data_IF_415549798354
#
_entry.id   IF_415549798354
#
_cell.length_a   1.000
_cell.length_b   1.000
_cell.length_c   1.000
_cell.angle_alpha   90.00
_cell.angle_beta   90.00
_cell.angle_gamma   90.00
#
_symmetry.space_group_name_H-M   'P 1'
#
loop_
_entity.id
_entity.type
_entity.pdbx_description
1 polymer ?
#
# COMPACT_ATOMS: atom_id res chain seq x y z
N UNK A 1 26.17 19.99 35.34
CA UNK A 1 25.70 19.07 34.17
C UNK A 1 26.16 17.58 34.46
N UNK A 2 25.17 16.56 33.48
CA UNK A 2 25.08 15.24 33.90
C UNK A 2 25.96 14.98 32.32
N UNK A 3 26.28 13.79 32.21
CA UNK A 3 26.95 13.47 30.84
C UNK A 3 25.74 13.12 29.82
N UNK A 4 26.62 13.98 28.41
CA UNK A 4 25.29 14.54 27.44
C UNK A 4 24.81 15.53 27.25
N UNK A 5 25.02 16.41 28.65
CA UNK A 5 24.69 17.62 28.59
C UNK A 5 25.45 18.86 27.38
N UNK A 6 24.67 19.93 27.17
CA UNK A 6 24.83 20.76 25.79
C UNK A 6 25.15 22.36 27.03
N UNK A 7 26.16 23.12 26.60
CA UNK A 7 26.28 24.59 26.97
C UNK A 7 26.04 25.07 25.96
N UNK A 8 25.29 26.52 25.86
CA UNK A 8 24.91 27.22 25.01
C UNK A 8 24.22 28.50 25.38
N UNK A 9 24.73 29.01 24.92
CA UNK A 9 23.90 31.04 25.40
C UNK A 9 22.39 31.22 25.24
N UNK A 10 21.96 31.52 26.17
CA UNK A 10 20.18 31.91 25.99
C UNK A 10 20.53 33.16 25.37
N UNK A 11 19.08 33.21 25.30
CA UNK A 11 18.02 34.60 24.65
C UNK A 11 18.80 36.07 25.68
N UNK A 12 19.66 36.05 27.20
CA UNK A 12 20.20 37.09 27.57
C UNK A 12 21.77 36.80 27.56
N UNK A 13 22.36 36.25 26.65
CA UNK A 13 23.67 35.80 26.30
C UNK A 13 24.36 35.08 27.60
N UNK A 14 24.02 34.82 28.21
CA UNK A 14 24.60 33.79 29.35
C UNK A 14 24.70 32.67 29.12
N UNK A 15 25.41 31.41 29.77
CA UNK A 15 25.45 30.56 29.46
C UNK A 15 24.73 29.58 30.33
N UNK A 16 23.86 28.59 29.40
CA UNK A 16 22.75 27.88 29.73
C UNK A 16 23.31 26.53 29.39
N UNK A 17 22.20 25.30 30.09
CA UNK A 17 22.29 23.97 29.91
C UNK A 17 21.46 23.54 29.20
N UNK A 18 21.49 23.12 28.22
CA UNK A 18 20.46 21.71 27.03
C UNK A 18 20.88 20.60 28.04
N UNK A 19 20.35 20.40 28.57
CA UNK A 19 19.68 18.51 29.38
C UNK A 19 19.74 17.73 27.73
N UNK A 20 20.24 16.64 28.12
CA UNK A 20 20.46 15.34 26.59
C UNK A 20 18.72 14.91 26.20
N UNK A 21 18.52 14.77 25.24
CA UNK A 21 17.01 14.82 25.23
C UNK A 21 17.15 13.03 24.99
N UNK A 22 16.13 12.67 24.55
CA UNK A 22 15.75 11.35 24.78
C UNK A 22 16.30 10.54 23.28
N UNK A 23 16.37 9.00 23.44
CA UNK A 23 17.17 8.31 22.70
C UNK A 23 16.56 8.56 21.06
N UNK A 24 17.37 8.69 20.29
CA UNK A 24 17.10 9.07 19.03
C UNK A 24 16.93 10.40 18.75
N UNK A 25 16.91 11.68 19.69
CA UNK A 25 16.78 12.92 19.37
C UNK A 25 17.83 13.11 18.93
N UNK A 26 17.81 14.47 17.98
CA UNK A 26 19.05 14.90 17.54
C UNK A 26 19.59 16.44 18.09
N UNK A 27 20.43 17.33 18.06
CA UNK A 27 20.55 18.14 18.65
C UNK A 27 20.18 18.88 17.32
N UNK A 28 19.33 20.17 17.41
CA UNK A 28 19.24 21.43 16.30
C UNK A 28 18.58 22.66 16.68
N UNK A 29 18.14 23.26 15.79
CA UNK A 29 17.60 24.59 16.01
C UNK A 29 16.40 24.69 15.89
N UNK A 30 15.47 25.47 16.56
CA UNK A 30 14.11 25.64 16.44
C UNK A 30 13.64 27.16 15.73
N UNK A 31 14.93 27.75 15.36
CA UNK A 31 15.02 28.71 14.47
C UNK A 31 15.46 30.30 15.61
N UNK A 32 15.39 29.63 16.75
CA UNK A 32 15.64 30.75 18.18
C UNK A 32 17.20 30.57 19.11
N UNK A 33 16.98 29.20 19.70
CA UNK A 33 17.65 28.60 20.69
C UNK A 33 17.91 26.68 19.95
N UNK A 34 19.03 26.24 20.15
CA UNK A 34 19.27 24.91 20.15
C UNK A 34 18.76 23.89 21.38
N UNK A 35 17.80 23.22 20.41
CA UNK A 35 16.84 22.04 21.32
C UNK A 35 17.32 20.36 20.85
N UNK A 36 16.65 19.83 21.70
CA UNK A 36 16.63 18.28 21.19
C UNK A 36 15.35 18.31 20.84
N UNK A 37 15.33 17.55 19.49
CA UNK A 37 14.18 17.03 18.77
C UNK A 37 14.34 16.36 17.79
N UNK A 38 13.33 15.57 17.46
CA UNK A 38 13.18 14.89 16.38
C UNK A 38 13.86 15.46 14.90
N UNK A 39 14.49 14.68 14.14
CA UNK A 39 14.59 15.42 12.95
C UNK A 39 13.87 15.68 11.98
N UNK A 40 13.39 16.96 12.19
CA UNK A 40 13.13 17.33 10.81
C UNK A 40 13.21 17.02 9.97
N UNK A 41 11.86 17.01 8.87
CA UNK A 41 12.02 16.25 7.67
C UNK A 41 12.84 14.76 7.14
N UNK A 42 12.69 14.17 8.80
CA UNK A 42 13.01 12.56 8.10
C UNK A 42 11.46 12.26 8.09
N UNK A 43 11.65 11.06 7.01
CA UNK A 43 10.10 10.50 6.53
C UNK A 43 9.90 9.76 7.41
N UNK A 44 8.68 9.72 7.90
CA UNK A 44 8.33 8.70 9.00
C UNK A 44 7.77 7.20 8.99
N UNK A 45 9.33 6.41 8.51
CA UNK A 45 10.06 5.12 8.50
C UNK A 45 9.43 4.59 9.72
N UNK A 46 8.53 2.97 9.24
CA UNK A 46 8.47 2.12 9.81
C UNK A 46 8.88 0.73 9.43
N UNK A 47 8.72 -0.19 10.11
CA UNK A 47 9.06 -1.00 10.02
C UNK A 47 8.20 -2.75 9.90
N UNK A 48 8.27 -3.54 9.31
CA UNK A 48 7.15 -4.44 9.39
C UNK A 48 8.64 -5.96 8.56
N UNK A 49 8.44 -6.88 10.35
CA UNK A 49 9.25 -8.23 10.15
C UNK A 49 8.55 -9.42 10.73
N UNK A 50 8.97 -10.65 10.38
CA UNK A 50 8.01 -12.11 10.24
C UNK A 50 8.44 -12.22 11.81
N UNK A 51 9.91 -11.52 12.15
CA UNK A 51 10.24 -11.47 13.51
C UNK A 51 9.58 -10.89 14.62
N UNK A 52 8.76 -9.69 14.05
CA UNK A 52 8.46 -7.93 14.79
C UNK A 52 7.03 -9.25 15.85
N UNK A 53 6.80 -8.03 16.56
CA UNK A 53 5.35 -7.84 17.40
C UNK A 53 4.65 -6.79 17.23
N UNK A 54 3.41 -7.23 17.01
CA UNK A 54 2.09 -6.36 16.51
C UNK A 54 1.64 -5.64 18.10
N UNK A 55 2.27 -4.91 18.42
CA UNK A 55 1.98 -4.14 19.68
C UNK A 55 2.42 -2.57 19.45
N UNK A 56 2.25 -1.89 20.70
CA UNK A 56 1.67 0.01 20.62
C UNK A 56 3.37 0.11 20.84
N UNK A 57 3.82 1.29 20.92
CA UNK A 57 5.14 1.45 20.39
C UNK A 57 6.21 1.07 20.06
N UNK A 58 5.77 0.13 19.13
CA UNK A 58 7.02 -0.73 18.24
C UNK A 58 6.91 -0.22 16.87
N UNK A 59 7.51 -0.59 15.94
CA UNK A 59 7.35 -0.19 14.64
C UNK A 59 8.38 0.62 13.70
N UNK A 60 9.10 1.51 15.17
CA UNK A 60 10.02 2.44 14.85
C UNK A 60 11.35 2.28 14.59
N UNK A 61 11.68 1.38 14.69
CA UNK A 61 12.96 0.14 13.91
C UNK A 61 13.13 -1.04 14.14
N UNK A 62 13.74 -1.56 12.75
CA UNK A 62 14.14 -2.91 12.65
C UNK A 62 13.81 -4.02 13.76
N UNK A 63 14.65 -3.46 15.03
CA UNK A 63 14.90 -4.78 16.38
C UNK A 63 13.58 -4.22 16.71
N UNK A 64 12.21 -3.33 16.93
CA UNK A 64 11.13 -3.32 17.41
C UNK A 64 10.39 -3.13 15.93
N UNK A 65 10.18 -4.06 14.82
CA UNK A 65 9.57 -3.74 13.70
C UNK A 65 8.10 -4.69 14.41
N UNK A 66 6.98 -4.05 13.57
CA UNK A 66 5.52 -5.21 13.57
C UNK A 66 5.47 -6.23 12.92
N UNK A 67 4.46 -7.20 13.20
CA UNK A 67 4.62 -9.08 12.41
C UNK A 67 3.81 -8.90 11.37
N UNK A 68 2.65 -7.50 11.20
CA UNK A 68 1.72 -7.77 10.17
C UNK A 68 1.47 -5.95 9.35
N UNK A 69 1.76 -5.87 7.91
CA UNK A 69 1.37 -4.74 7.30
C UNK A 69 0.26 -4.65 7.50
N UNK A 70 -0.81 -5.25 7.81
CA UNK A 70 -2.79 -4.72 8.48
C UNK A 70 -2.69 -3.86 9.86
N UNK A 71 -1.67 -4.44 10.71
CA UNK A 71 -1.09 -3.59 12.20
C UNK A 71 -0.59 -2.38 11.88
N UNK A 72 0.37 -2.61 10.93
CA UNK A 72 1.21 -1.60 10.88
C UNK A 72 0.27 -0.31 10.36
N UNK A 73 -0.64 -0.26 9.43
CA UNK A 73 -1.12 0.58 8.48
C UNK A 73 -2.50 0.85 9.46
N UNK A 74 -2.81 0.11 10.50
CA UNK A 74 -3.75 0.61 11.39
C UNK A 74 -3.51 1.52 12.21
N UNK A 75 -2.02 1.14 12.79
CA UNK A 75 -1.23 1.68 14.11
C UNK A 75 -0.55 2.89 14.14
N UNK A 76 -0.27 3.46 12.75
CA UNK A 76 0.89 4.77 12.14
C UNK A 76 0.90 5.45 13.93
N UNK A 77 1.76 5.74 14.30
CA UNK A 77 1.85 6.52 15.52
C UNK A 77 1.93 8.21 15.28
N UNK A 78 1.34 8.62 13.84
CA UNK A 78 1.82 9.88 12.90
C UNK A 78 0.70 9.67 12.16
N UNK A 79 -0.57 10.48 12.12
CA UNK A 79 -1.22 10.70 10.89
C UNK A 79 -0.88 10.80 9.36
N UNK A 80 -0.41 10.11 8.51
CA UNK A 80 0.46 10.46 7.48
C UNK A 80 -0.26 11.53 6.77
N UNK A 81 0.75 13.01 5.84
CA UNK A 81 0.06 13.90 5.48
C UNK A 81 1.10 14.01 4.12
N UNK A 82 0.81 15.09 3.09
CA UNK A 82 1.01 15.05 1.90
C UNK A 82 2.84 16.09 2.60
N UNK A 83 2.83 16.75 3.66
CA UNK A 83 3.94 17.52 3.88
C UNK A 83 4.91 16.42 4.93
N UNK A 84 4.43 15.25 5.41
CA UNK A 84 4.96 14.54 6.09
C UNK A 84 4.31 13.16 5.99
N UNK A 85 4.86 12.72 4.76
CA UNK A 85 4.24 10.80 4.60
C UNK A 85 5.08 10.10 5.27
N UNK A 86 4.56 8.50 5.35
CA UNK A 86 5.11 7.87 5.93
C UNK A 86 5.61 6.65 5.18
N UNK A 87 6.70 5.84 5.88
CA UNK A 87 7.17 4.62 4.67
C UNK A 87 6.42 3.60 5.99
N UNK A 88 5.99 2.42 5.30
CA UNK A 88 6.19 0.95 6.01
C UNK A 88 7.14 0.06 5.04
N UNK A 89 8.43 -0.08 5.75
CA UNK A 89 9.38 -0.95 5.40
C UNK A 89 9.29 -2.44 5.69
N UNK A 90 8.70 -3.18 4.77
CA UNK A 90 8.31 -4.90 4.49
C UNK A 90 9.57 -5.60 5.14
N UNK A 91 10.04 -6.49 5.58
CA UNK A 91 11.65 -7.48 5.09
C UNK A 91 10.73 -8.68 4.90
N UNK A 92 12.16 -9.13 4.09
CA UNK A 92 11.73 -10.51 3.17
C UNK A 92 11.10 -11.10 4.15
N UNK A 93 10.17 -12.01 3.37
CA UNK A 93 9.00 -12.57 4.68
C UNK A 93 8.18 -13.19 4.31
N UNK A 94 7.34 -14.52 4.38
CA UNK A 94 5.77 -14.64 3.76
C UNK A 94 4.66 -14.16 4.90
N UNK A 95 3.58 -12.54 4.63
CA UNK A 95 3.16 -12.18 5.28
C UNK A 95 1.08 -12.94 5.19
N UNK A 96 0.98 -13.25 6.14
CA UNK A 96 -0.34 -14.09 6.03
C UNK A 96 -1.35 -12.82 6.60
N UNK A 97 -1.98 -12.27 6.14
CA UNK A 97 -2.87 -11.16 6.63
C UNK A 97 -3.86 -11.73 6.89
N UNK A 98 -4.39 -11.28 7.78
CA UNK A 98 -5.60 -12.42 8.57
C UNK A 98 -7.17 -11.53 8.26
N UNK A 99 -6.73 -10.02 8.34
CA UNK A 99 -7.82 -9.30 8.57
C UNK A 99 -7.96 -8.56 7.22
N UNK A 100 -8.64 -8.52 6.24
CA UNK A 100 -8.27 -8.00 5.12
C UNK A 100 -10.13 -6.98 5.13
N UNK A 101 -9.90 -6.28 4.41
CA UNK A 101 -8.44 -5.33 3.53
C UNK A 101 -8.00 -4.61 4.28
N UNK A 102 -6.56 -4.30 3.82
CA UNK A 102 -5.69 -4.05 4.20
C UNK A 102 -6.27 -2.21 3.68
N UNK A 103 -6.85 -1.37 4.74
CA UNK A 103 -6.93 0.13 4.30
C UNK A 103 -5.06 0.62 4.12
N UNK A 104 -4.77 0.88 3.21
CA UNK A 104 -3.58 2.06 3.31
C UNK A 104 -3.90 3.40 3.66
N UNK A 105 -3.24 3.69 4.82
CA UNK A 105 -3.37 5.09 5.23
C UNK A 105 -2.95 6.53 3.90
N UNK A 106 -3.76 7.31 3.59
CA UNK A 106 -3.15 8.31 2.78
C UNK A 106 -1.80 8.22 2.88
N UNK A 107 -1.24 9.15 1.85
CA UNK A 107 0.56 9.14 1.64
C UNK A 107 1.45 8.60 2.29
N UNK A 108 1.16 7.25 2.59
CA UNK A 108 1.77 5.83 2.89
C UNK A 108 2.73 5.33 1.53
N UNK A 109 3.75 4.99 1.74
CA UNK A 109 4.24 4.24 0.80
C UNK A 109 5.04 2.76 1.46
N UNK A 110 4.08 1.74 0.72
CA UNK A 110 4.52 0.00 1.65
C UNK A 110 5.95 -0.02 0.04
N UNK A 111 6.65 -0.20 1.18
CA UNK A 111 7.70 -0.79 0.07
C UNK A 111 8.22 -2.06 0.91
N UNK A 112 8.48 -3.26 -0.19
CA UNK A 112 8.73 -4.80 0.20
C UNK A 112 10.74 -4.60 0.09
N UNK A 113 11.06 -5.14 0.99
CA UNK A 113 12.30 -5.52 0.89
C UNK A 113 13.07 -6.29 -0.65
N UNK A 114 12.55 -7.15 -1.08
CA UNK A 114 13.07 -7.61 -2.07
C UNK A 114 11.62 -8.25 -2.96
N UNK A 115 11.50 -7.57 -4.48
CA UNK A 115 10.12 -8.02 -4.85
C UNK A 115 9.69 -10.15 -5.11
N UNK A 116 10.78 -10.52 -4.63
CA UNK A 116 10.74 -12.24 -4.89
C UNK A 116 10.53 -12.61 -3.75
N UNK A 117 11.21 -11.87 -2.47
CA UNK A 117 11.73 -12.43 -1.34
C UNK A 117 10.55 -11.43 -0.33
N UNK A 118 9.58 -11.27 -0.77
CA UNK A 118 8.17 -10.13 0.49
C UNK A 118 7.29 -10.52 0.02
N UNK A 119 6.99 -11.48 0.24
CA UNK A 119 5.63 -11.61 -0.45
C UNK A 119 3.92 -11.70 0.63
N UNK A 120 2.79 -11.31 0.58
CA UNK A 120 1.44 -10.63 1.18
C UNK A 120 0.88 -11.67 0.90
N UNK A 121 -0.29 -12.27 1.29
CA UNK A 121 -0.85 -13.15 1.08
C UNK A 121 -2.29 -13.05 1.93
N UNK A 122 -3.36 -13.57 1.99
CA UNK A 122 -4.62 -13.71 2.74
C UNK A 122 -3.89 -14.76 3.68
N UNK A 123 -3.90 -14.97 4.83
CA UNK A 123 -4.27 -16.04 5.94
C UNK A 123 -5.30 -17.07 5.57
N UNK A 124 -5.81 -18.02 5.68
CA UNK A 124 -6.67 -19.05 5.59
C UNK A 124 -7.90 -18.29 6.77
N UNK A 125 -9.04 -18.72 5.71
CA UNK A 125 -10.27 -18.19 6.85
C UNK A 125 -11.24 -17.31 6.27
N UNK A 126 -12.05 -16.63 7.37
CA UNK A 126 -13.11 -15.45 6.97
C UNK A 126 -12.59 -14.31 7.26
N UNK A 127 -13.05 -13.52 6.28
CA UNK A 127 -12.70 -11.98 6.68
C UNK A 127 -12.88 -11.37 7.80
N UNK A 128 -12.26 -9.64 8.22
CA UNK A 128 -12.64 -9.59 9.79
C UNK A 128 -14.39 -9.42 9.35
N UNK A 129 -14.76 -9.61 8.44
CA UNK A 129 -16.63 -9.47 9.08
C UNK A 129 -17.24 -10.85 8.69
N UNK A 130 -16.55 -11.59 8.79
CA UNK A 130 -16.78 -12.96 8.65
C UNK A 130 -17.59 -13.80 7.64
N UNK A 131 -17.58 -12.61 6.78
CA UNK A 131 -18.93 -13.22 5.71
C UNK A 131 -18.51 -13.20 4.48
N UNK A 132 -17.10 -13.28 3.93
CA UNK A 132 -16.25 -14.23 2.57
C UNK A 132 -15.32 -14.41 3.20
N UNK A 133 -14.64 -15.46 2.68
CA UNK A 133 -13.51 -16.24 2.75
C UNK A 133 -12.16 -14.84 2.28
N UNK A 134 -10.91 -14.69 3.04
CA UNK A 134 -10.04 -13.69 3.27
C UNK A 134 -9.36 -13.93 1.26
N UNK A 135 -9.22 -15.31 1.25
CA UNK A 135 -8.99 -14.90 -0.22
C UNK A 135 -9.83 -14.55 -1.22
N UNK A 136 -11.29 -14.23 -1.14
CA UNK A 136 -12.13 -13.23 -1.98
C UNK A 136 -12.19 -12.44 -1.92
N UNK A 137 -11.52 -11.76 -0.36
CA UNK A 137 -11.89 -10.42 -0.47
C UNK A 137 -10.61 -9.04 -1.12
N UNK A 138 -10.71 -8.21 -0.46
CA UNK A 138 -9.80 -6.82 -0.98
C UNK A 138 -8.20 -6.98 -0.13
N UNK A 139 -7.22 -7.35 -0.79
CA UNK A 139 -5.83 -6.95 -0.78
C UNK A 139 -5.72 -6.02 0.07
N UNK A 140 -5.33 -4.92 -0.52
CA UNK A 140 -5.13 -3.51 -0.69
C UNK A 140 -5.94 -2.57 -0.93
N UNK A 141 -6.63 -1.74 -0.37
CA UNK A 141 -7.43 -0.13 -0.10
C UNK A 141 -6.50 0.23 -0.30
N UNK A 142 -6.47 1.22 -1.30
CA UNK A 142 -5.59 2.68 -1.80
C UNK A 142 -6.39 3.92 -2.18
N UNK A 143 -6.02 5.11 -1.32
CA UNK A 143 -6.49 6.65 -1.95
C UNK A 143 -5.36 7.68 -1.64
N UNK A 144 -5.68 8.98 -1.57
CA UNK A 144 -4.63 9.61 -1.89
C UNK A 144 -2.77 9.17 -1.72
N UNK A 145 -2.17 9.58 -2.31
CA UNK A 145 -0.72 9.49 -2.52
C UNK A 145 -0.14 8.11 -1.89
N UNK A 146 -1.03 6.85 -1.77
CA UNK A 146 -0.39 5.75 -1.67
C UNK A 146 0.49 5.17 -2.91
N UNK A 147 1.55 4.77 -2.10
CA UNK A 147 2.66 4.15 -3.03
C UNK A 147 2.41 3.10 -2.14
N UNK A 148 2.43 1.67 -3.43
CA UNK A 148 3.04 0.06 -3.06
C UNK A 148 4.17 -0.08 -4.32
N UNK A 149 5.19 -1.15 -3.77
CA UNK A 149 6.55 -1.44 -4.37
C UNK A 149 7.08 -2.65 -3.78
N UNK A 150 7.70 -2.91 -5.47
CA UNK A 150 8.49 -3.96 -4.47
C UNK A 150 8.13 -5.53 -3.96
N UNK A 151 6.91 -5.67 -4.13
CA UNK A 151 5.49 -7.03 -3.44
C UNK A 151 5.95 -7.55 -4.62
N UNK A 152 5.75 -9.23 -3.89
CA UNK A 152 4.82 -10.19 -4.44
C UNK A 152 3.85 -10.16 -3.90
N UNK A 153 2.48 -10.50 -4.43
CA UNK A 153 0.93 -11.11 -3.72
C UNK A 153 0.23 -12.20 -4.16
N UNK A 154 -0.13 -12.71 -3.41
CA UNK A 154 -0.41 -13.88 -3.64
C UNK A 154 -1.33 -14.53 -2.81
N UNK A 155 -1.87 -15.82 -3.17
CA UNK A 155 -3.47 -16.34 -2.94
C UNK A 155 -4.88 -16.29 -2.81
N UNK A 156 -4.97 -15.41 -3.34
CA UNK A 156 -6.07 -14.98 -3.91
C UNK A 156 -6.95 -15.27 -4.83
N UNK A 157 -8.15 -15.93 -4.97
CA UNK A 157 -8.83 -16.82 -5.99
C UNK A 157 -10.66 -16.18 -5.71
N UNK A 158 -11.23 -16.73 -7.02
CA UNK A 158 -12.63 -17.51 -6.93
C UNK A 158 -13.09 -16.21 -7.54
N UNK A 159 -12.42 -15.57 -8.77
CA UNK A 159 -13.24 -15.22 -10.24
C UNK A 159 -13.56 -16.16 -10.91
N UNK A 160 -14.81 -15.78 -11.50
CA UNK A 160 -15.83 -16.53 -12.51
C UNK A 160 -15.73 -16.31 -13.47
N UNK A 161 -16.11 -16.00 -14.65
CA UNK A 161 -16.13 -15.44 -15.65
C UNK A 161 -17.64 -14.98 -15.49
N UNK A 162 -18.01 -13.95 -16.47
CA UNK A 162 -19.94 -14.21 -17.18
C UNK A 162 -19.82 -14.93 -17.98
N UNK A 163 -21.11 -15.26 -18.76
CA UNK A 163 -21.52 -16.29 -19.73
C UNK A 163 -20.83 -16.09 -21.14
N UNK A 164 -20.35 -17.12 -21.98
CA UNK A 164 -19.39 -16.91 -22.95
C UNK A 164 -20.45 -15.86 -24.02
N UNK A 165 -19.80 -14.61 -24.16
CA UNK A 165 -20.21 -13.94 -25.20
C UNK A 165 -21.12 -12.54 -24.41
N UNK A 166 -21.45 -12.43 -22.83
CA UNK A 166 -21.89 -11.80 -22.10
C UNK A 166 -20.66 -10.65 -21.75
N UNK A 167 -20.92 -9.61 -20.92
CA UNK A 167 -20.21 -8.87 -20.26
C UNK A 167 -19.22 -9.31 -19.38
N UNK A 168 -17.74 -9.86 -20.04
CA UNK A 168 -16.34 -10.33 -18.72
C UNK A 168 -16.98 -9.87 -17.46
N UNK A 169 -17.24 -8.79 -16.70
CA UNK A 169 -16.99 -8.65 -15.53
C UNK A 169 -19.08 -8.85 -14.97
N UNK A 170 -19.80 -10.11 -15.51
CA UNK A 170 -21.01 -10.20 -15.23
C UNK A 170 -20.93 -11.26 -14.19
N UNK A 171 -19.55 -11.37 -14.07
CA UNK A 171 -19.24 -13.43 -13.92
C UNK A 171 -19.04 -12.77 -12.03
N UNK A 172 -18.52 -13.21 -10.94
CA UNK A 172 -18.14 -13.08 -9.49
C UNK A 172 -16.86 -12.95 -9.71
N UNK A 173 -16.36 -11.62 -9.16
CA UNK A 173 -15.03 -10.63 -9.34
C UNK A 173 -13.68 -11.36 -8.57
N UNK A 174 -14.39 -12.25 -7.06
CA UNK A 174 -13.30 -13.16 -6.50
C UNK A 174 -12.23 -12.03 -5.43
N UNK A 175 -10.86 -12.80 -5.26
CA UNK A 175 -10.14 -11.64 -4.57
C UNK A 175 -9.65 -10.79 -5.55
N UNK A 176 -9.10 -9.31 -4.99
CA UNK A 176 -8.48 -8.60 -5.43
C UNK A 176 -7.75 -8.01 -4.79
N UNK A 177 -6.38 -7.90 -5.45
CA UNK A 177 -5.18 -6.89 -5.14
C UNK A 177 -5.27 -5.88 -4.59
N UNK A 178 -5.59 -4.95 -5.62
CA UNK A 178 -5.28 -3.68 -5.61
C UNK A 178 -7.20 -2.99 -5.53
N UNK A 179 -7.54 -1.80 -5.13
CA UNK A 179 -8.36 -1.68 -5.15
C UNK A 179 -8.47 0.02 -4.94
N UNK A 180 -9.65 0.99 -4.80
CA UNK A 180 -9.67 2.25 -4.51
C UNK A 180 -10.42 2.12 -3.50
N UNK A 181 -10.11 2.77 -2.29
CA UNK A 181 -10.68 2.79 -0.69
C UNK A 181 -11.94 3.88 -1.22
N UNK A 182 -13.01 3.24 -1.19
CA UNK A 182 -14.85 3.64 -1.41
C UNK A 182 -14.64 5.32 -0.16
N UNK A 183 -13.90 5.08 1.16
CA UNK A 183 -14.34 5.61 2.11
C UNK A 183 -13.42 7.03 2.17
N UNK A 184 -12.22 7.07 1.29
CA UNK A 184 -11.17 8.22 0.84
C UNK A 184 -11.30 8.57 -0.60
N UNK A 185 -12.01 9.26 -0.91
CA UNK A 185 -12.01 10.12 -2.54
C UNK A 185 -10.76 9.96 -2.84
N UNK A 186 -10.35 10.35 -4.15
CA UNK A 186 -8.86 10.79 -4.72
C UNK A 186 -9.05 12.20 -4.96
N UNK A 187 -8.51 12.94 -4.26
CA UNK A 187 -8.83 14.57 -4.26
C UNK A 187 -7.06 15.36 -4.66
N UNK A 188 -6.32 14.40 -4.88
CA UNK A 188 -5.14 15.26 -4.89
C UNK A 188 -3.71 14.42 -5.87
N UNK A 189 -3.34 13.01 -5.11
CA UNK A 189 -2.47 12.11 -5.76
C UNK A 189 -2.69 10.64 -6.10
N UNK A 190 -2.86 10.14 -7.31
CA UNK A 190 -3.37 8.64 -7.97
C UNK A 190 -2.67 8.27 -6.54
N UNK A 191 -3.35 6.72 -6.31
CA UNK A 191 -2.55 5.92 -5.92
C UNK A 191 -1.31 5.16 -6.96
N UNK A 192 -0.30 4.96 -6.77
CA UNK A 192 0.54 3.87 -7.57
C UNK A 192 1.48 2.86 -6.92
N UNK A 193 1.26 1.65 -7.51
CA UNK A 193 1.24 0.37 -7.94
C UNK A 193 2.74 0.48 -8.85
N UNK A 194 3.69 -0.07 -8.21
CA UNK A 194 4.93 0.07 -9.22
C UNK A 194 5.73 -1.87 -8.51
N UNK A 195 6.50 -1.27 -9.36
CA UNK A 195 7.65 -3.20 -9.09
C UNK A 195 6.61 -3.79 -8.80
N UNK A 196 5.56 -4.39 -8.54
CA UNK A 196 4.59 -5.66 -8.07
C UNK A 196 4.37 -7.03 -9.04
N UNK A 197 4.40 -7.86 -8.17
CA UNK A 197 3.81 -9.30 -9.28
C UNK A 197 2.64 -9.60 -8.59
N UNK A 198 1.80 -9.94 -8.89
CA UNK A 198 0.43 -10.97 -8.21
C UNK A 198 0.45 -12.09 -8.85
N UNK A 199 -0.07 -13.03 -7.92
CA UNK A 199 -0.46 -14.34 -8.45
C UNK A 199 -1.35 -15.25 -7.67
N UNK A 200 -2.50 -15.71 -8.59
CA UNK A 200 -3.79 -16.09 -7.80
C UNK A 200 -4.22 -16.76 -9.39
N UNK A 201 -4.92 -17.90 -8.60
CA UNK A 201 -5.92 -18.82 -9.50
C UNK A 201 -6.90 -18.31 -9.51
N UNK A 202 -7.35 -17.47 -10.49
CA UNK A 202 -8.59 -17.18 -10.80
C UNK A 202 -9.07 -15.81 -9.25
N UNK A 203 -8.17 -14.90 -9.88
CA UNK A 203 -7.79 -13.58 -9.31
C UNK A 203 -8.08 -12.44 -9.78
N UNK A 204 -8.26 -11.01 -8.88
CA UNK A 204 -8.80 -9.94 -9.97
C UNK A 204 -7.22 -8.84 -9.50
N UNK A 205 -6.38 -8.72 -10.63
CA UNK A 205 -4.99 -7.56 -10.00
C UNK A 205 -5.53 -6.59 -9.49
N UNK A 206 -6.07 -5.94 -10.23
CA UNK A 206 -6.79 -4.60 -10.07
C UNK A 206 -7.98 -4.41 -10.22
N UNK A 207 -9.01 -3.44 -9.24
CA UNK A 207 -9.76 -2.52 -9.21
C UNK A 207 -10.09 -1.32 -9.47
N UNK A 208 -10.32 -0.38 -10.50
CA UNK A 208 -10.10 0.87 -10.38
C UNK A 208 -11.98 1.54 -10.74
N UNK A 209 -12.40 1.84 -9.24
CA UNK A 209 -13.75 1.67 -9.02
C UNK A 209 -14.65 3.05 -9.47
N UNK A 210 -15.00 3.99 -10.30
CA UNK A 210 -14.99 5.21 -10.27
C UNK A 210 -16.05 5.78 -9.84
N UNK A 211 -17.71 4.99 -9.17
CA UNK A 211 -18.35 5.12 -8.83
C UNK A 211 -18.23 5.32 -7.09
N UNK A 212 -17.39 4.96 -6.32
CA UNK A 212 -16.82 4.67 -5.28
C UNK A 212 -16.12 6.48 -4.85
N UNK A 213 -15.85 7.12 -6.17
CA UNK A 213 -15.25 8.57 -6.08
C UNK A 213 -16.65 9.67 -6.98
N UNK A 214 -17.45 10.42 -5.96
CA UNK A 214 -18.10 11.02 -7.19
C UNK A 214 -17.53 12.22 -7.63
N UNK A 215 -16.75 13.11 -6.47
CA UNK A 215 -16.08 13.80 -6.34
C UNK A 215 -14.32 14.14 -6.52
N UNK A 216 -14.09 13.07 -6.31
CA UNK A 216 -12.62 13.11 -6.69
C UNK A 216 -12.31 12.59 -7.67
N UNK A 217 -10.35 12.39 -7.95
CA UNK A 217 -9.86 11.42 -9.21
C UNK A 217 -10.50 10.49 -8.94
N UNK A 218 -10.24 10.14 -10.74
CA UNK A 218 -10.48 8.57 -10.34
C UNK A 218 -9.84 7.74 -10.73
N UNK A 219 -8.64 7.47 -10.56
CA UNK A 219 -7.32 7.14 -11.28
C UNK A 219 -6.37 6.12 -10.42
N UNK A 220 -6.08 4.80 -10.98
CA UNK A 220 -5.03 4.48 -10.48
C UNK A 220 -3.50 4.01 -11.33
N UNK A 221 -2.12 4.34 -10.78
CA UNK A 221 -0.65 4.04 -11.78
C UNK A 221 -0.86 2.84 -11.78
N UNK A 222 -0.12 2.21 -12.62
CA UNK A 222 0.44 0.83 -12.29
C UNK A 222 1.90 0.89 -13.32
N UNK A 223 3.10 1.02 -12.73
CA UNK A 223 4.35 0.98 -13.34
C UNK A 223 5.18 -0.79 -13.17
N UNK A 224 5.59 -1.23 -14.43
CA UNK A 224 6.29 -1.91 -13.98
C UNK A 224 5.32 -3.66 -13.10
N UNK A 225 4.18 -3.63 -13.38
CA UNK A 225 3.49 -4.51 -12.72
C UNK A 225 3.50 -6.33 -13.37
N UNK A 226 3.15 -6.92 -13.02
CA UNK A 226 2.98 -8.13 -13.35
C UNK A 226 1.81 -9.43 -12.84
N UNK A 227 0.88 -9.37 -13.59
CA UNK A 227 -0.23 -9.85 -13.41
C UNK A 227 -0.65 -11.59 -14.01
N UNK A 228 -0.16 -12.53 -12.94
CA UNK A 228 -0.23 -13.74 -13.38
C UNK A 228 -1.25 -14.36 -13.30
N UNK A 229 -2.42 -14.52 -13.50
CA UNK A 229 -3.91 -15.32 -12.75
C UNK A 229 -4.49 -15.89 -13.99
N UNK A 230 -4.43 -17.18 -13.61
CA UNK A 230 -5.17 -18.35 -14.68
C UNK A 230 -6.43 -18.31 -14.13
N UNK A 231 -7.07 -18.16 -15.59
CA UNK A 231 -8.82 -17.66 -15.70
C UNK A 231 -8.98 -16.71 -15.29
N UNK A 232 -8.24 -15.43 -14.75
CA UNK A 232 -8.05 -14.56 -13.80
C UNK A 232 -8.81 -13.20 -14.62
N UNK A 233 -8.91 -12.20 -13.63
CA UNK A 233 -8.89 -10.54 -14.83
C UNK A 233 -7.16 -9.99 -14.18
N UNK A 234 -7.01 -9.66 -15.38
CA UNK A 234 -5.79 -8.34 -14.64
C UNK A 234 -5.70 -7.46 -14.21
N UNK A 235 -6.61 -6.43 -14.80
CA UNK A 235 -7.11 -4.82 -14.38
C UNK A 235 -8.64 -4.52 -14.79
N UNK A 236 -9.40 -4.27 -13.89
CA UNK A 236 -10.61 -3.89 -14.33
C UNK A 236 -11.07 -2.00 -14.19
N UNK A 237 -11.15 -1.18 -14.70
CA UNK A 237 -11.70 0.35 -15.02
C UNK A 237 -12.82 0.25 -14.72
N UNK A 238 -14.01 0.60 -13.91
CA UNK A 238 -15.09 0.86 -14.19
C UNK A 238 -15.72 1.90 -13.69
N UNK A 239 -16.84 2.68 -14.39
CA UNK A 239 -18.18 3.76 -13.74
C UNK A 239 -16.89 4.80 -13.59
N UNK A 240 -16.73 5.15 -15.15
CA UNK A 240 -16.03 6.50 -15.42
C UNK A 240 -14.66 6.47 -14.76
N UNK A 241 -13.40 5.17 -14.15
CA UNK A 241 -12.39 5.32 -13.65
C UNK A 241 -11.42 5.87 -14.51
N UNK A 242 -9.51 6.04 -14.69
CA UNK A 242 -9.08 5.91 -15.08
C UNK A 242 -8.04 4.82 -14.81
N UNK A 243 -7.19 4.23 -15.66
CA UNK A 243 -6.10 3.41 -15.55
C UNK A 243 -4.94 3.34 -16.13
N UNK A 244 -4.13 4.39 -15.63
CA UNK A 244 -2.97 4.47 -16.13
C UNK A 244 -1.54 3.45 -16.30
N UNK A 245 -1.47 2.49 -17.49
CA UNK A 245 -0.20 1.03 -17.22
C UNK A 245 0.93 1.42 -17.77
N UNK A 246 2.02 1.47 -16.79
CA UNK A 246 3.21 1.91 -18.02
C UNK A 246 3.97 0.16 -17.79
N UNK A 247 4.51 -0.25 -18.66
CA UNK A 247 5.21 -1.61 -18.48
C UNK A 247 4.54 -3.00 -17.66
N UNK A 248 3.28 -2.73 -17.84
CA UNK A 248 2.25 -3.51 -17.53
C UNK A 248 2.14 -5.25 -17.82
N UNK A 249 2.55 -5.99 -17.46
CA UNK A 249 2.50 -7.47 -17.97
C UNK A 249 1.20 -8.26 -17.73
N UNK A 250 0.33 -8.75 -18.48
CA UNK A 250 -0.95 -9.71 -17.59
C UNK A 250 -0.67 -11.19 -18.56
N UNK A 251 -0.34 -11.98 -17.62
CA UNK A 251 -0.24 -13.62 -18.30
C UNK A 251 -1.39 -14.91 -17.52
N UNK A 252 -2.01 -15.65 -18.30
CA UNK A 252 -2.75 -16.52 -18.29
C UNK A 252 -4.33 -15.94 -17.50
N UNK A 253 -4.58 -14.63 -17.64
CA UNK A 253 -5.87 -13.94 -17.33
C UNK A 253 -6.41 -14.31 -18.50
N UNK A 254 -7.76 -14.47 -17.95
CA UNK A 254 -9.02 -14.57 -18.95
C UNK A 254 -9.23 -13.43 -19.58
N UNK A 255 -9.29 -12.44 -18.97
CA UNK A 255 -9.20 -11.23 -19.36
C UNK A 255 -7.84 -9.97 -18.37
N UNK A 256 -7.11 -9.58 -19.68
CA UNK A 256 -6.03 -8.72 -19.39
C UNK A 256 -6.17 -7.79 -18.78
N UNK A 257 -6.76 -6.55 -19.68
CA UNK A 257 -7.26 -5.50 -19.27
C UNK A 257 -8.82 -5.43 -19.96
N UNK A 258 -9.33 -4.48 -19.10
CA UNK A 258 -11.34 -4.47 -19.35
C UNK A 258 -11.55 -2.56 -18.65
N UNK A 259 -12.42 -2.15 -19.69
CA UNK A 259 -12.83 -0.79 -19.19
C UNK A 259 -14.06 -0.48 -19.64
N UNK A 260 -15.29 -0.58 -18.31
CA UNK A 260 -16.98 -0.18 -19.21
C UNK A 260 -17.17 1.06 -18.16
N UNK A 261 -18.18 1.41 -18.21
CA UNK A 261 -19.09 2.36 -17.62
C UNK A 261 -18.40 3.82 -17.52
N UNK A 262 -17.82 4.05 -19.16
CA UNK A 262 -17.16 5.10 -19.65
C UNK A 262 -15.80 5.23 -19.14
N UNK A 263 -14.96 4.29 -18.73
CA UNK A 263 -13.69 4.06 -18.21
C UNK A 263 -13.06 4.29 -19.13
N UNK A 264 -11.46 4.54 -18.61
CA UNK A 264 -10.41 4.81 -19.55
C UNK A 264 -9.45 4.06 -18.82
N UNK A 265 -8.90 3.31 -19.84
CA UNK A 265 -7.20 2.77 -19.97
C UNK A 265 -6.32 2.69 -20.85
N UNK A 266 -5.34 3.70 -20.27
CA UNK A 266 -3.91 3.82 -21.29
C UNK A 266 -2.85 2.70 -21.14
N UNK A 267 -2.19 2.39 -21.69
CA UNK A 267 -0.91 1.50 -21.57
C UNK A 267 -0.26 1.69 -22.21
N UNK A 268 1.26 1.20 -22.14
CA UNK A 268 2.52 2.04 -22.49
C UNK A 268 3.29 0.84 -22.09
N UNK A 269 3.59 0.13 -23.41
CA UNK A 269 4.97 -0.76 -23.36
C UNK A 269 4.34 -1.95 -22.27
N UNK A 270 3.33 -2.63 -23.03
CA UNK A 270 2.25 -3.39 -22.02
C UNK A 270 1.96 -4.07 -23.23
N UNK A 271 1.89 -5.69 -22.28
CA UNK A 271 1.36 -6.76 -22.81
C UNK A 271 0.50 -7.71 -22.22
N UNK A 272 -0.56 -8.58 -23.02
CA UNK A 272 -1.68 -9.60 -22.59
C UNK A 272 -0.99 -10.53 -23.27
N UNK A 273 -0.87 -12.01 -22.47
CA UNK A 273 -0.17 -12.86 -23.10
C UNK A 273 -0.85 -14.22 -22.11
N UNK A 274 -0.90 -15.08 -23.15
CA UNK A 274 -1.77 -16.43 -22.68
C UNK A 274 -2.89 -16.39 -22.62
N UNK A 275 -3.81 -15.43 -22.54
CA UNK A 275 -5.16 -14.81 -22.15
C UNK A 275 -6.24 -15.68 -23.06
N UNK A 276 -7.54 -15.50 -22.85
CA UNK A 276 -8.63 -15.48 -23.75
C UNK A 276 -8.95 -14.02 -24.50
N UNK A 277 -9.13 -13.12 -23.65
CA UNK A 277 -9.22 -11.62 -24.02
C UNK A 277 -7.96 -10.83 -23.68
#
# INVERSE_FOLDING_TARGET
GTRGDVLAYDSSGKISKISLGSSGQVLKSDGTDLVFGDLAGATNVYYVSKNGTDAAGRGGSIDSAWASIKYACSNLPVTPTKLAPAVIFVKSGTYEEAQLPIVVPEYTTIVGDNLRATTVKPAPGLDSGGSIVNKRSTLFRCSNGVIIQDLLCDGMDGYTPGSPGSDPTAGTLGGVYFALNAQSPITDKSPYIYNVTTFGNGATGAVVDGSLHSSGNRSMLFHTVTHIHSDGLGIWAKDNANAEIISGFTYYCQIGYTATGGSKIRSLNSSNSYGEY
#
